data_IF_561470597555
#
_entry.id   IF_561470597555
#
_cell.length_a   1.000
_cell.length_b   1.000
_cell.length_c   1.000
_cell.angle_alpha   90.00
_cell.angle_beta   90.00
_cell.angle_gamma   90.00
#
_symmetry.space_group_name_H-M   'P 1'
#
loop_
_entity.id
_entity.type
_entity.pdbx_description
1 polymer ?
#
# COMPACT_ATOMS: atom_id res chain seq x y z
N UNK A 1 -2.68 5.22 45.13
CA UNK A 1 -2.39 4.53 44.36
C UNK A 1 -3.16 5.12 43.35
N UNK A 2 -2.99 5.87 42.44
CA UNK A 2 -3.61 6.88 41.26
C UNK A 2 -3.43 5.65 40.54
N UNK A 3 -4.44 4.83 40.15
CA UNK A 3 -4.33 3.75 38.84
C UNK A 3 -4.79 4.75 37.55
N UNK A 4 -4.17 5.82 37.52
CA UNK A 4 -4.30 6.37 36.08
C UNK A 4 -2.82 5.47 35.07
N UNK A 5 -3.05 4.82 34.48
CA UNK A 5 -1.98 4.62 33.51
C UNK A 5 -2.42 5.36 32.22
N UNK A 6 -1.18 6.79 32.82
CA UNK A 6 -1.66 7.61 31.17
C UNK A 6 -1.91 6.91 29.82
N UNK A 7 -2.94 7.95 29.19
CA UNK A 7 -2.94 6.64 27.82
C UNK A 7 -1.70 6.84 26.85
N UNK A 8 -1.50 5.80 26.44
CA UNK A 8 -0.67 5.58 24.89
C UNK A 8 -1.12 6.18 23.69
N UNK A 9 -0.11 7.09 23.86
CA UNK A 9 -0.54 8.31 22.52
C UNK A 9 0.43 7.66 21.14
N UNK A 10 -0.33 7.43 19.99
CA UNK A 10 0.15 6.70 19.29
C UNK A 10 -0.41 7.29 17.93
N UNK A 11 0.44 7.81 16.74
CA UNK A 11 0.12 8.83 16.31
C UNK A 11 0.19 7.92 14.80
N UNK A 12 -0.47 8.07 13.59
CA UNK A 12 -0.43 7.13 12.65
C UNK A 12 -1.00 8.28 11.07
N UNK A 13 0.18 7.66 10.45
CA UNK A 13 -0.07 8.42 8.95
C UNK A 13 -0.62 7.67 7.67
N UNK A 14 -0.79 8.02 6.51
CA UNK A 14 -1.25 7.22 5.67
C UNK A 14 -0.29 7.22 4.22
N UNK A 15 0.31 6.40 3.42
CA UNK A 15 0.80 6.99 2.40
C UNK A 15 0.35 5.72 0.99
N UNK A 16 0.56 6.67 -0.31
CA UNK A 16 -0.08 5.65 -1.24
C UNK A 16 -1.42 5.45 -1.29
N UNK A 17 -2.56 5.82 -0.64
CA UNK A 17 -4.02 6.10 -0.72
C UNK A 17 -4.04 6.86 -1.83
N UNK A 18 -5.02 6.08 -2.96
CA UNK A 18 -5.69 6.63 -4.31
C UNK A 18 -6.72 6.16 -4.08
N UNK A 19 -7.66 6.59 -2.79
CA UNK A 19 -9.29 6.03 -2.49
C UNK A 19 -9.58 5.12 -3.27
N UNK A 20 -10.56 4.31 -3.65
CA UNK A 20 -10.77 3.04 -3.81
C UNK A 20 -9.89 2.33 -4.94
N UNK A 21 -8.75 3.15 -5.86
CA UNK A 21 -8.15 2.24 -6.57
C UNK A 21 -6.81 1.39 -5.96
N UNK A 22 -6.99 0.45 -6.23
CA UNK A 22 -6.37 -1.01 -5.61
C UNK A 22 -5.55 -1.67 -6.64
N UNK A 23 -5.80 -1.30 -8.22
CA UNK A 23 -5.28 -1.36 -9.02
C UNK A 23 -4.59 -0.54 -10.32
N UNK A 24 -4.01 -0.31 -10.90
CA UNK A 24 -3.52 0.72 -12.14
C UNK A 24 -3.45 2.45 -11.65
N UNK A 25 -2.99 2.25 -10.34
CA UNK A 25 -2.42 3.60 -9.63
C UNK A 25 -1.01 3.91 -9.36
N UNK A 26 -0.62 5.14 -9.18
CA UNK A 26 0.50 5.21 -9.12
C UNK A 26 1.43 4.63 -8.53
N UNK A 27 1.39 3.50 -7.47
CA UNK A 27 1.94 2.94 -6.50
C UNK A 27 0.82 1.50 -6.50
N UNK A 28 1.79 0.92 -6.28
CA UNK A 28 0.62 -0.65 -5.96
C UNK A 28 1.38 -1.02 -4.38
N UNK A 29 1.49 0.04 -3.93
CA UNK A 29 1.78 -0.07 -2.55
C UNK A 29 0.92 0.81 -1.63
N UNK A 30 0.42 0.37 -0.30
CA UNK A 30 -0.47 1.68 0.64
C UNK A 30 0.56 1.53 1.79
N UNK A 31 0.98 2.25 2.29
CA UNK A 31 1.89 2.20 3.76
C UNK A 31 0.68 2.85 4.82
N UNK A 32 1.03 2.10 5.85
CA UNK A 32 -0.10 2.55 7.16
C UNK A 32 1.51 2.66 7.64
N UNK A 33 1.80 4.22 8.52
CA UNK A 33 3.18 4.29 9.16
C UNK A 33 2.15 4.69 10.65
N UNK A 34 2.83 4.09 11.76
CA UNK A 34 2.70 4.32 13.19
C UNK A 34 4.10 4.99 13.83
N UNK A 35 3.85 5.72 14.90
CA UNK A 35 4.37 5.97 15.89
C UNK A 35 4.43 5.90 17.00
N UNK A 36 4.54 5.29 18.29
CA UNK A 36 4.42 5.68 19.46
C UNK A 36 4.74 7.10 20.27
N UNK A 37 4.86 7.78 20.02
CA UNK A 37 5.07 9.45 20.38
C UNK A 37 4.12 10.20 21.05
N UNK A 38 4.54 11.24 22.33
CA UNK A 38 3.89 12.00 23.36
C UNK A 38 4.03 13.49 22.17
N UNK A 39 2.88 13.99 22.25
CA UNK A 39 2.91 15.45 21.70
C UNK A 39 4.30 16.46 22.13
N UNK A 40 4.54 15.99 22.97
CA UNK A 40 6.34 17.29 23.58
C UNK A 40 7.21 16.53 22.65
N UNK A 41 7.21 15.04 23.07
CA UNK A 41 8.77 14.54 22.05
C UNK A 41 8.75 14.94 20.45
N UNK A 42 7.14 14.78 20.28
CA UNK A 42 7.01 15.27 18.89
C UNK A 42 7.67 16.46 18.42
N UNK A 43 7.40 17.25 19.31
CA UNK A 43 7.40 18.88 19.32
C UNK A 43 8.94 19.21 19.01
N UNK A 44 9.82 18.46 20.26
CA UNK A 44 10.95 18.41 20.11
C UNK A 44 11.67 17.32 19.16
N UNK A 45 11.12 16.79 18.19
CA UNK A 45 11.55 15.99 17.29
C UNK A 45 11.81 16.90 16.13
N UNK A 46 10.43 17.57 16.06
CA UNK A 46 10.35 18.50 14.75
C UNK A 46 11.26 19.96 14.89
N UNK A 47 11.39 20.36 16.35
CA UNK A 47 12.23 21.05 16.61
C UNK A 47 13.64 21.30 16.10
N UNK A 48 14.72 19.70 16.62
CA UNK A 48 15.80 19.28 16.38
C UNK A 48 16.06 18.65 14.12
N UNK A 49 15.02 18.87 13.91
CA UNK A 49 14.72 18.44 12.68
C UNK A 49 14.56 19.91 11.55
N UNK A 50 14.26 20.81 12.45
CA UNK A 50 14.21 22.23 11.79
C UNK A 50 15.57 22.87 11.92
N UNK A 51 16.44 22.61 13.14
CA UNK A 51 17.80 23.29 13.33
C UNK A 51 18.58 22.65 12.47
N UNK A 52 18.18 20.89 11.93
CA UNK A 52 19.51 20.51 11.30
C UNK A 52 19.11 20.70 10.10
N UNK A 53 18.23 21.00 9.04
CA UNK A 53 17.70 21.26 8.24
C UNK A 53 17.37 22.90 7.40
N UNK A 54 17.09 23.78 8.60
CA UNK A 54 16.72 25.30 8.36
C UNK A 54 16.04 25.48 7.36
N UNK A 55 14.81 24.41 7.45
CA UNK A 55 13.56 25.25 6.69
C UNK A 55 12.73 26.28 7.00
N UNK A 56 12.60 26.96 5.96
CA UNK A 56 11.39 28.46 6.41
C UNK A 56 9.92 28.32 6.24
N UNK A 57 9.83 26.60 6.15
CA UNK A 57 8.52 26.23 5.52
C UNK A 57 7.41 26.73 7.26
N UNK A 58 6.70 27.15 7.14
CA UNK A 58 5.58 27.06 8.29
C UNK A 58 5.09 25.74 9.03
N UNK A 59 4.95 24.96 7.90
CA UNK A 59 4.45 23.33 8.12
C UNK A 59 5.84 22.52 7.71
N UNK A 60 5.76 21.81 8.60
CA UNK A 60 6.56 20.34 8.42
C UNK A 60 6.60 19.42 7.88
N UNK A 61 6.41 19.53 6.38
CA UNK A 61 5.87 18.27 5.35
C UNK A 61 7.14 16.93 5.76
N UNK A 62 7.55 15.97 5.12
CA UNK A 62 7.42 14.83 5.32
C UNK A 62 9.03 14.81 4.11
N UNK A 63 8.45 15.45 2.68
CA UNK A 63 9.39 15.90 1.50
C UNK A 63 10.52 16.75 2.33
N UNK A 64 10.48 17.75 3.23
CA UNK A 64 12.28 18.48 3.40
C UNK A 64 12.89 17.39 3.81
N UNK A 65 12.47 16.53 4.82
CA UNK A 65 13.44 15.75 5.19
C UNK A 65 13.97 14.67 4.43
N UNK A 66 13.06 14.02 3.47
CA UNK A 66 13.66 13.41 2.30
C UNK A 66 14.56 13.68 1.19
N UNK A 67 14.83 15.45 0.99
CA UNK A 67 15.57 15.75 0.11
C UNK A 67 16.98 15.11 0.17
N UNK A 68 17.50 14.68 -0.96
CA UNK A 68 19.18 13.94 -0.87
C UNK A 68 20.29 15.07 0.30
N UNK A 69 20.00 16.37 0.04
CA UNK A 69 20.91 17.52 1.03
C UNK A 69 20.45 17.50 2.37
N UNK A 70 19.44 16.48 2.44
CA UNK A 70 19.37 16.24 4.40
C UNK A 70 19.40 15.07 4.55
N UNK A 71 20.37 13.97 3.84
CA UNK A 71 20.49 12.78 4.24
C UNK A 71 21.09 12.49 5.49
N UNK A 72 21.81 13.24 5.57
CA UNK A 72 22.80 13.53 7.65
C UNK A 72 21.52 13.50 8.39
N UNK A 73 20.19 14.48 8.60
CA UNK A 73 19.14 14.39 9.25
C UNK A 73 18.41 13.33 9.18
N UNK A 74 18.11 12.92 7.92
CA UNK A 74 17.36 11.44 7.80
C UNK A 74 17.81 10.66 8.85
N UNK A 75 19.38 10.36 8.37
CA UNK A 75 19.84 8.88 9.15
C UNK A 75 19.72 9.09 10.51
N UNK A 76 20.16 10.85 11.35
CA UNK A 76 19.88 10.90 12.72
C UNK A 76 18.31 10.20 12.86
N UNK A 77 17.45 10.75 12.33
CA UNK A 77 15.58 10.74 12.58
C UNK A 77 15.88 9.45 12.26
N UNK A 78 16.21 8.17 11.58
CA UNK A 78 16.23 6.97 11.49
C UNK A 78 17.03 6.12 12.48
N UNK A 79 17.76 6.59 12.77
CA UNK A 79 19.05 5.63 13.03
C UNK A 79 18.89 5.17 14.60
N UNK A 80 20.04 4.06 15.05
CA UNK A 80 19.75 3.25 16.48
C UNK A 80 19.36 3.99 17.68
N UNK A 81 19.20 5.47 17.45
CA UNK A 81 19.73 6.31 18.50
C UNK A 81 18.60 7.34 18.26
N UNK A 82 18.22 7.81 17.20
CA UNK A 82 17.19 8.44 16.72
C UNK A 82 15.63 8.07 17.38
N UNK A 83 15.22 9.90 17.65
CA UNK A 83 14.04 9.81 18.19
C UNK A 83 12.78 8.64 17.56
N UNK A 84 12.66 8.03 16.60
CA UNK A 84 11.70 6.50 16.19
C UNK A 84 12.27 5.66 16.47
N UNK A 85 13.25 5.22 16.54
CA UNK A 85 13.75 3.97 16.82
C UNK A 85 12.91 2.78 17.80
N UNK A 86 12.92 1.79 17.51
CA UNK A 86 12.00 1.07 18.21
C UNK A 86 10.62 1.41 18.71
N UNK A 87 10.10 2.80 18.24
CA UNK A 87 8.70 3.30 18.16
C UNK A 87 8.09 3.44 17.20
N UNK A 88 8.58 3.32 16.23
CA UNK A 88 7.78 3.17 14.56
C UNK A 88 7.46 2.34 13.90
N UNK A 89 6.58 1.32 13.65
CA UNK A 89 6.08 0.78 12.78
C UNK A 89 5.51 1.16 11.46
N UNK A 90 5.76 0.30 10.31
CA UNK A 90 5.14 0.74 9.17
C UNK A 90 4.67 -0.47 8.39
N UNK A 91 3.44 -0.61 8.06
CA UNK A 91 2.99 -1.68 7.73
C UNK A 91 2.41 -1.54 6.16
N UNK A 92 2.97 -2.59 5.36
CA UNK A 92 3.05 -2.11 3.65
C UNK A 92 1.87 -3.10 3.18
N UNK A 93 0.91 -2.64 2.01
CA UNK A 93 0.07 -3.53 2.11
C UNK A 93 -0.07 -3.64 0.64
N UNK A 94 0.39 -4.90 -0.65
CA UNK A 94 0.40 -4.90 -1.89
C UNK A 94 -0.82 -4.56 -2.49
N UNK A 95 -1.52 -3.68 -2.94
CA UNK A 95 -2.40 -3.70 -3.07
C UNK A 95 -3.39 -4.51 -4.47
N UNK A 96 -2.63 -4.59 -5.27
CA UNK A 96 -2.69 -6.16 -6.22
C UNK A 96 -3.64 -7.40 -5.23
N UNK A 97 -2.35 -7.47 -4.35
CA UNK A 97 -2.03 -8.82 -4.13
C UNK A 97 -3.39 -8.54 -2.83
N UNK A 98 -3.79 -7.58 -1.99
CA UNK A 98 -5.29 -7.56 -1.50
C UNK A 98 -6.32 -7.57 -2.70
N UNK A 99 -6.51 -7.32 -3.59
CA UNK A 99 -7.60 -7.06 -4.98
C UNK A 99 -7.78 -8.39 -4.81
N UNK A 100 -6.90 -9.14 -5.38
CA UNK A 100 -6.87 -10.67 -6.09
C UNK A 100 -7.17 -11.49 -4.59
N UNK A 101 -7.14 -11.85 -3.53
CA UNK A 101 -6.98 -11.71 -2.18
C UNK A 101 -9.04 -11.68 -1.82
N UNK A 102 -9.40 -10.13 -2.07
CA UNK A 102 -10.92 -10.19 -2.20
C UNK A 102 -11.28 -10.54 -3.02
N UNK A 103 -11.45 -10.87 -4.54
CA UNK A 103 -11.40 -11.21 -5.31
C UNK A 103 -12.16 -12.80 -5.38
N UNK A 104 -11.19 -13.51 -5.22
CA UNK A 104 -10.93 -14.52 -5.13
C UNK A 104 -11.52 -15.21 -4.05
N UNK A 105 -12.29 -14.23 -2.92
CA UNK A 105 -12.71 -14.92 -1.57
C UNK A 105 -14.15 -14.72 -1.92
N UNK A 106 -14.96 -13.53 -2.61
CA UNK A 106 -16.00 -13.21 -2.07
C UNK A 106 -16.49 -13.53 -3.51
N UNK A 107 -15.86 -14.03 -4.81
CA UNK A 107 -16.69 -13.48 -6.09
C UNK A 107 -16.23 -15.35 -6.66
N UNK A 108 -15.09 -16.13 -5.93
CA UNK A 108 -14.69 -17.72 -6.58
C UNK A 108 -14.64 -18.51 -5.26
N UNK A 109 -15.39 -17.38 -3.90
CA UNK A 109 -15.41 -18.98 -2.72
C UNK A 109 -14.10 -19.45 -2.34
N UNK A 110 -12.86 -18.96 -3.18
CA UNK A 110 -11.82 -19.58 -2.88
C UNK A 110 -11.18 -19.01 -1.72
N UNK A 111 -10.01 -20.17 -1.52
CA UNK A 111 -9.04 -19.65 -0.42
C UNK A 111 -7.88 -18.78 -0.22
N UNK A 112 -7.16 -18.29 0.59
CA UNK A 112 -6.47 -17.36 0.49
C UNK A 112 -5.05 -17.68 -0.05
N UNK A 113 -4.99 -19.16 0.31
CA UNK A 113 -4.17 -19.99 -0.49
C UNK A 113 -4.17 -19.92 -2.28
N UNK A 114 -5.10 -20.27 -2.30
CA UNK A 114 -5.81 -19.96 -3.76
C UNK A 114 -5.34 -18.49 -5.00
N UNK A 115 -5.06 -17.66 -3.97
CA UNK A 115 -5.35 -16.11 -4.46
C UNK A 115 -3.80 -15.90 -4.04
N UNK A 116 -2.66 -16.31 -3.10
CA UNK A 116 -1.58 -15.98 -3.52
C UNK A 116 -1.01 -17.15 -4.17
N UNK A 117 -1.98 -18.08 -4.65
CA UNK A 117 -0.96 -18.62 -5.84
C UNK A 117 -1.03 -18.14 -7.24
N UNK A 118 -2.12 -17.65 -7.62
CA UNK A 118 -2.98 -17.04 -8.80
C UNK A 118 -2.69 -15.47 -8.78
N UNK A 119 -1.94 -14.71 -7.48
CA UNK A 119 -1.04 -13.57 -7.84
C UNK A 119 0.49 -13.67 -8.27
N UNK A 120 0.90 -14.60 -7.69
CA UNK A 120 2.08 -14.99 -7.87
C UNK A 120 2.54 -15.15 -9.08
N UNK A 121 1.62 -16.27 -9.53
CA UNK A 121 1.67 -17.05 -10.57
C UNK A 121 1.05 -16.06 -12.18
N UNK A 122 0.24 -15.13 -11.97
CA UNK A 122 -0.81 -14.51 -13.01
C UNK A 122 -0.03 -13.84 -13.87
N UNK A 123 0.93 -12.89 -13.16
CA UNK A 123 1.75 -11.79 -14.58
C UNK A 123 2.98 -12.70 -15.31
N UNK A 124 3.97 -14.03 -14.92
CA UNK A 124 4.51 -14.86 -15.69
C UNK A 124 3.61 -15.70 -16.57
N UNK A 125 2.08 -16.10 -15.97
CA UNK A 125 1.17 -17.01 -16.80
C UNK A 125 0.40 -16.22 -17.64
N UNK A 126 -0.22 -15.31 -17.53
CA UNK A 126 -0.97 -15.05 -18.42
C UNK A 126 -0.21 -13.49 -19.27
N UNK A 127 0.72 -13.33 -19.01
CA UNK A 127 1.56 -11.84 -19.23
C UNK A 127 1.08 -11.07 -18.77
N UNK A 128 1.65 -9.92 -18.91
CA UNK A 128 1.43 -8.14 -18.15
C UNK A 128 0.21 -7.77 -18.51
N UNK A 129 -0.22 -7.90 -19.98
CA UNK A 129 -1.45 -6.81 -20.65
C UNK A 129 -3.01 -7.70 -20.19
N UNK A 130 -2.76 -8.66 -20.08
CA UNK A 130 -4.12 -9.77 -19.36
C UNK A 130 -3.81 -9.63 -18.13
N UNK A 131 -2.93 -9.93 -17.22
CA UNK A 131 -3.21 -9.45 -15.90
C UNK A 131 -3.40 -8.50 -15.39
N UNK A 132 -2.95 -7.04 -15.91
CA UNK A 132 -3.78 -5.94 -15.61
C UNK A 132 -4.94 -5.79 -16.14
N UNK A 133 -5.41 -6.56 -17.36
CA UNK A 133 -7.03 -6.31 -17.63
C UNK A 133 -7.87 -6.56 -16.42
N UNK A 134 -7.34 -8.03 -15.81
CA UNK A 134 -8.18 -8.82 -14.92
C UNK A 134 -7.59 -7.53 -13.40
N UNK A 135 -6.30 -7.66 -13.13
CA UNK A 135 -7.08 -5.98 -12.13
C UNK A 135 -7.55 -5.30 -12.01
N UNK A 136 -7.78 -4.34 -13.38
CA UNK A 136 -8.70 -3.41 -13.65
C UNK A 136 -10.27 -3.65 -13.42
N UNK A 137 -10.28 -5.05 -14.03
CA UNK A 137 -12.21 -5.48 -14.26
C UNK A 137 -12.41 -5.98 -12.56
N UNK A 138 -11.31 -6.55 -12.20
CA UNK A 138 -11.67 -7.29 -10.87
C UNK A 138 -11.56 -5.52 -9.38
N UNK A 139 -10.99 -4.77 -9.82
CA UNK A 139 -10.88 -3.47 -8.99
C UNK A 139 -12.31 -2.84 -9.14
N UNK A 140 -12.99 -2.68 -10.27
CA UNK A 140 -14.04 -2.13 -10.93
C UNK A 140 -14.90 -2.64 -10.03
N UNK A 141 -15.14 -4.06 -10.51
CA UNK A 141 -16.52 -4.85 -9.68
C UNK A 141 -16.59 -4.92 -8.67
N UNK A 142 -15.15 -5.14 -7.50
CA UNK A 142 -15.30 -4.23 -6.32
C UNK A 142 -16.04 -2.72 -5.64
N UNK A 143 -15.42 -1.89 -6.58
CA UNK A 143 -16.10 -0.55 -6.60
C UNK A 143 -17.77 -0.90 -6.88
N UNK A 144 -18.06 -1.60 -7.82
CA UNK A 144 -19.60 -1.22 -8.12
C UNK A 144 -20.18 -1.88 -7.04
N UNK A 145 -19.75 -2.68 -6.34
CA UNK A 145 -20.83 -3.21 -5.10
C UNK A 145 -20.61 -2.10 -3.98
N UNK A 146 -20.23 -1.05 -3.91
CA UNK A 146 -19.50 -0.21 -2.84
C UNK A 146 -20.37 1.55 -3.06
N UNK A 147 -20.64 1.68 -4.47
CA UNK A 147 -21.26 2.95 -4.51
C UNK A 147 -21.39 3.30 -6.31
N UNK A 148 -22.18 4.45 -6.31
CA UNK A 148 -22.13 5.01 -7.80
C UNK A 148 -21.21 6.21 -8.26
N UNK A 149 -21.15 6.72 -9.23
CA UNK A 149 -21.47 5.38 -10.83
C UNK A 149 -20.52 4.46 -10.84
N UNK A 150 -21.15 3.19 -11.00
CA UNK A 150 -20.64 2.24 -11.40
C UNK A 150 -20.69 2.33 -12.95
N UNK A 151 -19.10 1.34 -13.60
CA UNK A 151 -19.33 1.22 -15.28
C UNK A 151 -21.10 0.63 -15.45
N UNK A 152 -20.92 0.44 -16.86
CA UNK A 152 -22.30 0.01 -17.53
C UNK A 152 -22.48 -1.31 -16.46
N UNK A 153 -21.60 -2.13 -17.05
CA UNK A 153 -21.68 -3.63 -16.50
C UNK A 153 -20.42 -4.43 -16.06
N UNK A 154 -20.03 -3.75 -14.64
CA UNK A 154 -18.93 -4.78 -13.99
C UNK A 154 -18.83 -5.88 -14.23
N UNK A 155 -19.79 -6.82 -13.90
CA UNK A 155 -19.90 -7.76 -14.01
C UNK A 155 -19.44 -8.58 -15.13
N UNK A 156 -20.23 -7.89 -16.44
CA UNK A 156 -19.54 -8.66 -17.65
C UNK A 156 -18.27 -8.53 -18.25
N UNK A 157 -18.03 -6.90 -17.42
CA UNK A 157 -15.99 -6.88 -17.62
C UNK A 157 -15.63 -7.94 -17.47
N UNK A 158 -15.62 -8.30 -16.11
CA UNK A 158 -14.92 -9.20 -15.28
C UNK A 158 -15.00 -10.39 -15.46
N UNK A 159 -15.88 -11.13 -16.19
CA UNK A 159 -16.21 -12.55 -16.69
C UNK A 159 -15.14 -12.45 -17.71
N UNK A 160 -15.36 -11.49 -18.84
CA UNK A 160 -14.83 -11.75 -20.10
C UNK A 160 -12.76 -11.56 -19.57
N UNK A 161 -12.48 -10.97 -18.27
CA UNK A 161 -11.18 -10.60 -18.04
C UNK A 161 -10.88 -12.11 -17.70
N UNK A 162 -11.62 -13.21 -17.07
CA UNK A 162 -11.54 -14.32 -16.75
C UNK A 162 -10.97 -14.88 -18.03
N UNK A 163 -12.62 -15.15 -18.80
CA UNK A 163 -12.15 -15.85 -20.07
C UNK A 163 -10.84 -15.87 -20.72
N UNK A 164 -10.27 -14.30 -20.95
CA UNK A 164 -9.41 -14.01 -21.19
C UNK A 164 -8.19 -14.57 -21.16
N UNK A 165 -8.03 -14.86 -19.17
CA UNK A 165 -7.27 -15.57 -18.80
C UNK A 165 -7.13 -17.21 -18.90
N UNK A 166 -8.27 -18.09 -19.16
CA UNK A 166 -8.57 -19.32 -19.39
C UNK A 166 -8.13 -19.97 -20.90
N UNK A 167 -8.80 -19.06 -21.84
CA UNK A 167 -8.59 -19.59 -23.11
C UNK A 167 -6.87 -19.37 -23.69
N UNK A 168 -5.89 -18.33 -22.63
CA UNK A 168 -4.29 -18.50 -23.27
C UNK A 168 -4.00 -19.48 -22.91
N UNK A 169 -4.50 -20.75 -21.63
CA UNK A 169 -3.27 -21.46 -20.93
C UNK A 169 -2.43 -20.93 -20.80
N UNK A 170 -1.67 -21.38 -19.66
CA UNK A 170 0.35 -21.45 -19.20
C UNK A 170 0.67 -21.15 -20.12
N UNK A 171 1.28 -19.69 -20.51
CA UNK A 171 2.69 -19.61 -21.32
C UNK A 171 3.37 -20.76 -21.17
N UNK A 172 3.50 -21.29 -22.19
CA UNK A 172 5.06 -22.08 -22.22
C UNK A 172 6.25 -21.21 -22.04
N UNK A 173 6.59 -21.78 -20.79
CA UNK A 173 7.69 -21.05 -20.31
C UNK A 173 9.09 -21.58 -21.20
N UNK A 174 9.46 -20.64 -22.05
CA UNK A 174 10.72 -21.13 -22.49
C UNK A 174 11.58 -22.11 -22.25
N UNK A 175 12.06 -22.75 -23.06
CA UNK A 175 13.53 -23.67 -22.62
C UNK A 175 14.29 -22.89 -23.01
N UNK A 176 15.28 -22.29 -22.55
CA UNK A 176 16.28 -21.81 -22.23
C UNK A 176 17.20 -23.41 -22.45
N UNK A 177 17.89 -23.32 -23.38
CA UNK A 177 19.35 -24.13 -23.90
C UNK A 177 20.35 -23.66 -23.29
#
# INVERSE_FOLDING_TARGET
>A
MDGSTAAVEIACDESGSEGERLAGGNTDVFGYGSVRIDAAAAAACVAELRDRIRSPAVEYKANHLLRRKHRAALAWFLGTDGPVAGRAHVYLVDKPFLLVTRVVAEVAGGTATAAAALYRAGPAVFGAARWTAFLTASNDLLRAAGRRPAPDDPAAAFAQAVDGLSAAGPARAGAAA
#
